data_IF_634473700383
#
_entry.id   IF_634473700383
#
_cell.length_a   1.000
_cell.length_b   1.000
_cell.length_c   1.000
_cell.angle_alpha   90.00
_cell.angle_beta   90.00
_cell.angle_gamma   90.00
#
_symmetry.space_group_name_H-M   'P 1'
#
loop_
_entity.id
_entity.type
_entity.pdbx_description
1 polymer ?
#
# COMPACT_ATOMS: atom_id res chain seq x y z
N UNK A 1 -10.41 15.61 -7.33
CA UNK A 1 -9.94 14.69 -7.29
C UNK A 1 -8.34 15.26 -6.86
N UNK A 2 -8.07 14.77 -5.67
CA UNK A 2 -7.15 15.19 -4.74
C UNK A 2 -6.37 13.63 -4.34
N UNK A 3 -5.36 13.66 -4.57
CA UNK A 3 -4.25 12.42 -3.69
C UNK A 3 -3.54 13.05 -2.07
N UNK A 4 -4.30 12.34 -1.23
CA UNK A 4 -3.85 12.52 0.13
C UNK A 4 -2.66 11.45 0.84
N UNK A 5 -1.76 12.04 1.15
CA UNK A 5 -1.05 10.98 2.11
C UNK A 5 -0.48 11.30 2.76
N UNK A 6 -1.65 9.66 3.35
CA UNK A 6 -1.76 9.34 4.82
C UNK A 6 -1.09 8.65 5.82
N UNK A 7 0.20 8.13 4.83
CA UNK A 7 0.81 6.79 5.24
C UNK A 7 1.62 7.45 6.11
N UNK A 8 2.45 6.60 7.13
CA UNK A 8 3.11 6.73 8.22
C UNK A 8 4.45 7.49 7.90
N UNK A 9 4.63 9.02 8.15
CA UNK A 9 5.86 9.47 7.64
C UNK A 9 6.13 10.97 8.91
N UNK A 10 7.38 11.10 9.60
CA UNK A 10 7.69 11.75 10.20
C UNK A 10 7.45 13.20 10.01
N UNK A 11 7.16 13.31 8.40
CA UNK A 11 7.28 15.19 8.21
C UNK A 11 6.30 15.57 7.40
N UNK A 12 5.22 15.00 7.74
CA UNK A 12 3.72 15.64 7.09
C UNK A 12 3.25 15.21 8.53
N UNK A 13 3.16 16.05 9.69
CA UNK A 13 2.53 16.35 10.79
C UNK A 13 0.96 16.27 10.35
N UNK A 14 0.53 17.20 9.38
CA UNK A 14 -1.06 17.58 9.17
C UNK A 14 -1.42 16.69 8.74
N UNK A 15 -0.97 15.36 8.33
CA UNK A 15 -1.61 14.49 7.41
C UNK A 15 -1.78 13.28 8.76
N UNK A 16 -2.78 12.80 9.48
CA UNK A 16 -2.99 12.27 10.82
C UNK A 16 -3.69 10.98 10.27
N UNK A 17 -3.44 9.89 10.11
CA UNK A 17 -4.03 8.55 9.79
C UNK A 17 -4.73 8.04 11.44
N UNK A 18 -5.88 7.99 12.12
CA UNK A 18 -5.84 7.74 13.12
C UNK A 18 -7.01 6.50 13.44
N UNK A 19 -7.16 5.63 12.30
CA UNK A 19 -7.86 4.30 12.10
C UNK A 19 -8.30 4.25 10.49
N UNK A 20 -8.15 3.01 10.28
CA UNK A 20 -8.52 2.67 9.05
C UNK A 20 -9.04 1.04 9.27
N UNK A 21 -10.29 0.68 9.35
CA UNK A 21 -11.05 -0.44 9.80
C UNK A 21 -11.96 -1.04 8.25
N UNK A 22 -11.05 -2.15 8.08
CA UNK A 22 -12.09 -3.38 7.03
C UNK A 22 -13.85 -3.41 7.21
N UNK A 23 -14.67 -2.88 6.69
CA UNK A 23 -16.30 -3.15 6.82
C UNK A 23 -16.74 -4.32 6.40
N UNK A 24 -16.16 -4.48 5.31
CA UNK A 24 -15.78 -5.55 4.10
C UNK A 24 -15.05 -5.68 3.26
N UNK A 25 -14.35 -6.93 2.34
CA UNK A 25 -13.73 -6.93 1.71
C UNK A 25 -13.84 -5.63 0.08
N UNK A 26 -12.61 -4.92 0.54
CA UNK A 26 -13.03 -4.09 -0.80
C UNK A 26 -13.26 -2.45 -0.01
N UNK A 27 -14.00 -2.38 1.23
CA UNK A 27 -14.51 -1.45 1.61
C UNK A 27 -14.00 -1.28 2.69
N UNK A 28 -13.48 0.12 3.47
CA UNK A 28 -13.18 0.30 4.31
C UNK A 28 -13.85 1.80 4.93
N UNK A 29 -13.87 1.74 6.49
CA UNK A 29 -13.94 3.23 7.27
C UNK A 29 -12.50 3.90 7.61
N UNK A 30 -12.71 4.95 7.34
CA UNK A 30 -10.71 5.49 7.47
C UNK A 30 -11.29 6.91 8.33
N UNK A 31 -10.47 7.07 9.39
CA UNK A 31 -10.48 8.13 10.50
C UNK A 31 -9.21 9.21 10.39
N UNK A 32 -9.20 10.20 9.58
CA UNK A 32 -7.95 10.85 10.15
C UNK A 32 -8.58 12.52 10.75
N UNK A 33 -7.06 13.01 10.22
CA UNK A 33 -6.87 14.76 10.70
C UNK A 33 -6.14 15.28 9.45
N UNK A 34 -6.87 16.69 9.11
CA UNK A 34 -6.29 17.19 8.38
C UNK A 34 -6.60 16.57 6.99
N UNK A 35 -5.68 17.36 5.93
CA UNK A 35 -5.80 17.47 4.43
C UNK A 35 -7.12 17.66 3.88
N UNK A 36 -8.38 18.22 4.71
CA UNK A 36 -9.22 18.75 3.84
C UNK A 36 -9.88 17.87 3.48
N UNK A 37 -9.98 16.47 3.11
CA UNK A 37 -10.27 15.44 2.34
C UNK A 37 -11.67 15.65 1.91
N UNK A 38 -12.27 15.50 0.37
CA UNK A 38 -13.41 15.42 -0.35
C UNK A 38 -14.11 14.02 -1.04
N UNK A 39 -14.93 13.89 -0.80
CA UNK A 39 -15.33 12.78 -1.54
C UNK A 39 -15.01 12.74 -2.71
N UNK A 40 -14.77 11.71 -3.41
CA UNK A 40 -13.89 11.61 -4.68
C UNK A 40 -12.37 11.96 -5.03
N UNK A 41 -11.68 11.73 -3.61
CA UNK A 41 -10.35 12.18 -3.76
C UNK A 41 -9.35 10.48 -3.40
N UNK A 42 -8.76 10.29 -3.45
CA UNK A 42 -7.90 8.48 -2.97
C UNK A 42 -6.95 9.66 -1.50
N UNK A 43 -6.90 8.32 -0.65
CA UNK A 43 -6.18 8.54 -0.04
C UNK A 43 -5.11 7.20 0.46
N UNK A 44 -3.49 7.79 0.48
CA UNK A 44 -2.67 6.47 0.93
C UNK A 44 -2.50 5.76 2.00
N UNK A 45 -2.83 5.16 2.71
CA UNK A 45 -3.01 4.92 3.96
C UNK A 45 -2.09 3.54 4.26
N UNK A 46 -0.81 3.73 5.08
CA UNK A 46 0.17 2.32 5.79
C UNK A 46 -0.65 1.63 6.32
N UNK A 47 -0.09 0.05 5.71
CA UNK A 47 -0.52 -0.96 6.00
C UNK A 47 -0.37 -1.11 7.33
N UNK A 48 -1.26 -1.94 8.45
CA UNK A 48 -0.44 -2.03 9.79
C UNK A 48 0.15 -3.07 9.83
N UNK A 49 1.04 -3.24 10.62
CA UNK A 49 2.36 -4.05 10.56
C UNK A 49 3.07 -3.93 9.66
N UNK A 50 2.96 -3.14 8.72
CA UNK A 50 4.37 -2.80 7.54
C UNK A 50 5.33 -1.68 7.51
N UNK A 51 6.56 -2.04 7.07
CA UNK A 51 7.80 -0.86 7.13
C UNK A 51 6.95 0.13 5.61
N UNK A 52 6.75 -0.53 4.51
CA UNK A 52 6.81 0.15 3.55
C UNK A 52 5.11 0.21 2.79
N UNK A 53 4.85 -0.76 3.10
CA UNK A 53 3.65 -1.10 2.23
C UNK A 53 2.23 0.14 2.73
N UNK A 54 1.94 0.38 1.67
CA UNK A 54 0.95 1.44 1.79
C UNK A 54 -0.81 0.84 0.76
N UNK A 55 -1.65 1.37 1.21
CA UNK A 55 -3.13 1.05 0.28
C UNK A 55 -2.89 2.35 -0.47
N UNK A 56 -4.37 2.11 -1.42
CA UNK A 56 -4.49 3.43 -2.27
C UNK A 56 -6.07 3.21 -1.92
N UNK A 57 -6.92 3.91 -1.20
CA UNK A 57 -8.35 4.20 -0.84
C UNK A 57 -9.29 5.18 -1.38
N UNK A 58 -10.10 4.53 -2.49
CA UNK A 58 -10.69 6.13 -2.99
C UNK A 58 -11.87 6.17 -1.72
N UNK A 59 -12.14 7.50 -1.32
CA UNK A 59 -12.93 7.92 -0.71
C UNK A 59 -14.47 8.32 -1.36
N UNK A 60 -15.42 7.40 -1.18
CA UNK A 60 -16.82 7.42 -1.46
C UNK A 60 -17.59 8.19 -0.94
N UNK A 61 -17.92 8.75 0.79
CA UNK A 61 -18.52 9.25 1.32
C UNK A 61 -17.47 10.26 2.64
N UNK A 62 -17.38 11.22 2.68
CA UNK A 62 -16.52 11.91 3.78
C UNK A 62 -17.64 12.08 4.84
N UNK A 63 -17.10 12.69 6.15
CA UNK A 63 -17.94 13.57 7.09
C UNK A 63 -17.10 13.86 7.75
N UNK A 64 -16.85 15.54 8.37
CA UNK A 64 -16.16 16.12 9.07
C UNK A 64 -16.72 16.53 9.94
N UNK A 65 -15.51 16.27 11.05
CA UNK A 65 -16.16 16.33 12.78
C UNK A 65 -16.07 17.35 13.09
N UNK A 66 -17.01 18.08 13.67
CA UNK A 66 -17.06 19.52 14.81
C UNK A 66 -15.54 19.12 15.68
N UNK A 67 -15.75 18.01 16.88
CA UNK A 67 -14.97 18.08 17.78
C UNK A 67 -14.17 16.28 17.44
N UNK A 68 -13.00 16.31 17.85
CA UNK A 68 -12.31 17.68 17.65
C UNK A 68 -11.97 18.19 16.13
N UNK A 69 -11.71 19.41 16.31
CA UNK A 69 -11.15 20.09 15.30
C UNK A 69 -10.62 19.51 13.96
N UNK A 70 -10.76 19.26 13.11
CA UNK A 70 -9.84 18.89 11.80
C UNK A 70 -10.08 17.64 11.67
N UNK A 71 -10.84 16.52 12.28
CA UNK A 71 -10.67 15.08 12.26
C UNK A 71 -12.20 14.96 10.99
N UNK A 72 -11.64 13.99 10.04
CA UNK A 72 -12.88 13.63 9.67
C UNK A 72 -12.96 11.81 9.75
N UNK A 73 -14.44 10.87 9.28
CA UNK A 73 -14.60 9.88 8.84
C UNK A 73 -15.11 9.54 7.37
N UNK A 74 -14.71 8.74 6.76
CA UNK A 74 -14.54 8.67 5.52
C UNK A 74 -14.71 7.20 5.29
N UNK A 75 -15.94 6.34 4.26
CA UNK A 75 -16.15 5.40 3.73
C UNK A 75 -15.86 5.47 2.30
N UNK A 76 -14.98 4.37 2.26
CA UNK A 76 -13.76 4.22 1.28
C UNK A 76 -13.73 2.72 0.40
N UNK A 77 -13.71 2.89 -0.68
CA UNK A 77 -13.47 1.38 -1.40
C UNK A 77 -11.95 1.44 -1.83
N UNK A 78 -10.97 0.17 -2.08
CA UNK A 78 -9.35 -0.27 -2.34
C UNK A 78 -10.04 -1.62 -2.41
N UNK A 79 -8.40 -2.66 -2.39
CA UNK A 79 -8.30 -3.71 -2.12
C UNK A 79 -9.03 -4.88 -1.46
N UNK A 80 -9.59 -5.63 -2.02
CA UNK A 80 -10.29 -6.59 -1.44
C UNK A 80 -9.90 -7.91 -0.59
N UNK A 81 -9.02 -7.52 0.48
CA UNK A 81 -8.31 -8.79 1.46
C UNK A 81 -9.78 -9.10 2.73
N UNK A 82 -10.05 -10.60 2.13
CA UNK A 82 -10.69 -11.11 3.15
C UNK A 82 -9.92 -11.02 4.66
N UNK A 83 -8.36 -11.47 4.43
CA UNK A 83 -7.57 -11.92 5.67
C UNK A 83 -6.10 -11.16 4.99
N UNK A 84 -6.26 -9.79 5.51
CA UNK A 84 -4.87 -9.27 4.75
C UNK A 84 -3.42 -10.08 5.44
N UNK A 85 -2.80 -10.75 4.90
CA UNK A 85 -1.46 -11.02 5.18
C UNK A 85 0.16 -10.41 4.53
N UNK A 86 1.06 -10.06 5.54
CA UNK A 86 1.89 -9.33 5.04
C UNK A 86 3.19 -10.64 4.99
N UNK A 87 4.18 -10.45 4.11
CA UNK A 87 4.81 -11.60 3.80
C UNK A 87 6.49 -10.72 3.51
N UNK A 88 7.46 -11.08 3.91
CA UNK A 88 8.86 -10.59 3.71
C UNK A 88 9.19 -11.88 2.25
N UNK A 89 9.65 -11.22 1.57
CA UNK A 89 10.96 -11.96 0.43
C UNK A 89 11.98 -11.07 0.17
N UNK A 90 13.16 -12.03 -0.44
CA UNK A 90 14.59 -11.38 -0.50
C UNK A 90 14.56 -12.30 -1.71
N UNK A 91 15.03 -11.37 -2.35
CA UNK A 91 15.47 -11.67 -4.00
C UNK A 91 16.69 -11.32 -3.89
N UNK A 92 17.59 -11.91 -5.44
CA UNK A 92 19.12 -11.27 -6.03
C UNK A 92 19.24 -11.16 -7.28
N UNK A 93 19.77 -10.32 -7.96
CA UNK A 93 19.85 -9.81 -8.98
C UNK A 93 21.13 -10.98 -9.71
N UNK A 94 20.40 -11.20 -10.56
CA UNK A 94 20.85 -13.01 -11.04
C UNK A 94 21.81 -12.16 -11.68
N UNK A 95 22.47 -10.93 -11.95
CA UNK A 95 23.62 -10.14 -12.87
C UNK A 95 24.55 -9.65 -11.84
N UNK A 96 24.38 -8.94 -10.78
CA UNK A 96 25.27 -8.15 -10.07
C UNK A 96 24.93 -8.77 -8.72
N UNK A 97 24.37 -9.61 -8.30
CA UNK A 97 24.11 -10.16 -7.09
C UNK A 97 23.72 -9.51 -5.93
N UNK A 98 23.46 -7.98 -6.05
CA UNK A 98 22.27 -7.25 -5.14
C UNK A 98 21.27 -7.70 -4.79
N UNK A 99 21.15 -8.04 -3.36
CA UNK A 99 20.07 -8.13 -2.83
C UNK A 99 18.70 -7.11 -2.84
N UNK A 100 17.19 -7.67 -2.74
CA UNK A 100 16.41 -6.76 -2.46
C UNK A 100 15.35 -7.91 -1.02
N UNK A 101 15.59 -7.13 0.03
CA UNK A 101 14.36 -7.27 0.81
C UNK A 101 13.26 -6.62 0.73
N UNK A 102 12.08 -7.22 0.97
CA UNK A 102 10.81 -6.92 0.46
C UNK A 102 9.87 -6.86 1.01
N UNK A 103 8.18 -6.03 1.77
CA UNK A 103 7.37 -6.86 1.57
C UNK A 103 6.10 -6.57 0.87
N UNK A 104 5.31 -7.66 0.86
CA UNK A 104 4.26 -7.45 0.00
C UNK A 104 3.06 -8.07 0.52
N UNK A 105 1.56 -7.88 0.40
CA UNK A 105 0.48 -8.09 0.74
C UNK A 105 -0.20 -8.78 0.34
N UNK A 106 -1.01 -10.12 0.57
CA UNK A 106 -2.06 -11.12 -0.02
C UNK A 106 -3.50 -11.27 1.03
N UNK A 107 -4.51 -11.50 0.25
CA UNK A 107 -5.55 -12.40 0.85
C UNK A 107 -5.26 -13.65 1.26
N UNK A 108 -4.75 -14.02 2.73
CA UNK A 108 -4.95 -15.33 3.01
C UNK A 108 -5.54 -16.63 2.85
N UNK A 109 -6.67 -15.81 2.67
CA UNK A 109 -8.07 -17.09 2.30
C UNK A 109 -7.36 -17.58 0.60
N UNK A 110 -6.65 -16.86 0.54
CA UNK A 110 -5.82 -17.61 -0.93
C UNK A 110 -5.13 -18.82 -0.84
N UNK A 111 -4.53 -18.43 0.64
CA UNK A 111 -3.21 -19.53 0.85
C UNK A 111 -1.93 -19.28 -0.24
N UNK A 112 -1.38 -20.14 0.35
CA UNK A 112 0.47 -20.24 -0.33
C UNK A 112 0.34 -20.00 -1.76
N UNK A 113 -0.60 -20.38 -2.81
CA UNK A 113 -0.47 -20.24 -3.90
C UNK A 113 -1.06 -18.48 -4.38
N UNK A 114 -1.32 -17.77 -3.49
CA UNK A 114 -0.96 -16.31 -4.24
C UNK A 114 -0.18 -15.39 -3.69
N UNK A 115 1.10 -16.53 -3.30
CA UNK A 115 2.31 -15.44 -2.48
C UNK A 115 3.45 -15.10 -3.59
N UNK A 116 3.79 -16.18 -4.56
CA UNK A 116 4.11 -15.92 -5.75
C UNK A 116 3.85 -14.67 -6.85
N UNK A 117 3.00 -14.75 -6.88
CA UNK A 117 2.11 -13.93 -7.95
C UNK A 117 2.30 -12.04 -7.54
N UNK A 118 1.84 -12.08 -6.60
CA UNK A 118 1.44 -11.52 -5.15
C UNK A 118 3.33 -10.80 -5.61
N UNK A 119 4.00 -12.06 -4.55
CA UNK A 119 5.68 -11.00 -4.38
C UNK A 119 5.91 -10.74 -6.02
N UNK A 120 6.04 -11.32 -7.18
CA UNK A 120 6.52 -10.96 -8.17
C UNK A 120 5.68 -9.64 -9.27
N UNK A 121 4.42 -9.60 -8.69
CA UNK A 121 3.60 -8.20 -8.47
C UNK A 121 4.62 -6.81 -7.98
N UNK A 122 4.74 -7.49 -6.90
CA UNK A 122 5.74 -6.24 -5.99
C UNK A 122 7.06 -6.18 -6.24
N UNK A 123 7.40 -6.59 -7.25
CA UNK A 123 9.52 -6.69 -7.34
C UNK A 123 9.31 -5.56 -8.45
N UNK A 124 7.97 -5.97 -9.10
CA UNK A 124 7.59 -4.92 -10.61
C UNK A 124 7.13 -3.50 -10.22
N UNK A 125 6.99 -3.52 -9.34
CA UNK A 125 6.19 -1.85 -8.64
C UNK A 125 7.44 -1.36 -8.12
N UNK A 126 8.34 -2.13 -7.23
CA UNK A 126 9.78 -1.49 -6.98
C UNK A 126 11.24 -1.54 -7.96
N UNK A 127 10.68 -1.93 -9.11
CA UNK A 127 11.10 -1.18 -10.86
C UNK A 127 11.95 -2.54 -10.90
N UNK A 128 11.78 -3.42 -10.40
CA UNK A 128 12.60 -4.70 -10.94
C UNK A 128 12.03 -5.48 -11.88
N UNK A 129 12.60 -6.72 -12.79
CA UNK A 129 11.77 -6.93 -13.87
C UNK A 129 12.37 -8.52 -13.74
N UNK A 130 11.17 -9.46 -14.40
CA UNK A 130 11.62 -10.76 -14.54
C UNK A 130 12.07 -11.08 -16.00
N UNK A 131 12.91 -11.53 -16.59
CA UNK A 131 12.82 -11.85 -18.02
C UNK A 131 14.03 -13.44 -17.64
N UNK A 132 13.04 -14.42 -18.63
CA UNK A 132 13.48 -15.52 -18.71
C UNK A 132 13.71 -16.24 -17.39
N UNK A 133 12.93 -16.13 -16.71
CA UNK A 133 13.49 -16.46 -15.34
C UNK A 133 14.15 -16.03 -14.26
N UNK A 134 14.65 -14.79 -14.72
CA UNK A 134 15.98 -14.10 -13.56
C UNK A 134 15.80 -12.77 -13.58
N UNK A 135 15.56 -12.86 -12.02
CA UNK A 135 15.17 -11.22 -11.54
C UNK A 135 16.45 -10.16 -11.52
N UNK A 136 16.25 -9.31 -12.58
CA UNK A 136 17.40 -7.95 -12.47
C UNK A 136 16.74 -6.64 -11.94
N UNK A 137 17.80 -6.50 -11.84
CA UNK A 137 17.65 -4.91 -10.27
C UNK A 137 17.55 -3.78 -11.51
N UNK A 138 17.04 -2.71 -11.16
CA UNK A 138 16.78 -1.51 -11.90
C UNK A 138 18.39 -1.09 -13.35
N UNK A 139 19.38 -1.19 -11.95
CA UNK A 139 20.87 -1.22 -12.70
C UNK A 139 21.17 -1.72 -13.93
N UNK A 140 20.51 -3.38 -13.47
CA UNK A 140 21.06 -4.07 -14.62
C UNK A 140 20.30 -4.02 -15.89
N UNK A 141 19.02 -4.03 -15.55
CA UNK A 141 18.34 -3.43 -16.44
C UNK A 141 18.83 -2.95 -17.37
N UNK A 142 18.89 -1.70 -17.42
CA UNK A 142 19.62 -0.50 -17.93
C UNK A 142 21.02 -1.00 -18.89
N UNK A 143 21.58 -1.60 -18.19
CA UNK A 143 22.71 -2.09 -18.71
C UNK A 143 22.48 -3.16 -20.02
N UNK A 144 21.44 -3.59 -19.74
CA UNK A 144 21.17 -4.62 -21.07
C UNK A 144 20.09 -4.12 -22.17
N UNK A 145 20.05 -2.70 -22.25
CA UNK A 145 19.30 -1.92 -23.39
C UNK A 145 20.20 -1.37 -23.95
#
# INVERSE_FOLDING_TARGET
MAEHDFRYNLLNPEHTLIECRALAPGRYQVTGNGGSVQSGDDLLVTLKGSRDLFMRLHAEKVRHLINPPGQWVAVTSGPAFRELAIHNWQVKCDSCNTELDFEFAVDAALGKKAQGPAAETRIRELGWTQQQDKHLCPKCQSAAA
#
